data_IF_775390482356
#
_entry.id   IF_775390482356
#
_cell.length_a   1.000
_cell.length_b   1.000
_cell.length_c   1.000
_cell.angle_alpha   90.00
_cell.angle_beta   90.00
_cell.angle_gamma   90.00
#
_symmetry.space_group_name_H-M   'P 1'
#
loop_
_entity.id
_entity.type
_entity.pdbx_description
1 polymer ?
#
# COMPACT_ATOMS: atom_id res chain seq x y z
N UNK A 1 -12.80 -5.97 8.71
CA UNK A 1 -12.68 -6.72 7.54
C UNK A 1 -14.07 -7.14 7.32
N UNK A 2 -14.33 -6.74 5.23
CA UNK A 2 -15.32 -6.95 5.09
C UNK A 2 -15.70 -8.57 4.33
N UNK A 3 -16.43 -9.11 4.70
CA UNK A 3 -16.65 -10.26 4.94
C UNK A 3 -17.94 -10.81 3.16
N UNK A 4 -16.76 -11.05 1.97
CA UNK A 4 -17.86 -11.64 1.08
C UNK A 4 -19.02 -12.54 1.21
N UNK A 5 -19.14 -13.75 2.47
CA UNK A 5 -19.94 -14.22 2.34
C UNK A 5 -20.79 -13.80 3.08
N UNK A 6 -21.34 -12.62 3.33
CA UNK A 6 -22.33 -11.71 4.33
C UNK A 6 -23.26 -10.95 3.03
N UNK A 7 -22.56 -11.12 1.73
CA UNK A 7 -23.91 -10.32 0.58
C UNK A 7 -23.07 -9.54 -0.26
N UNK A 8 -23.57 -8.79 -1.03
CA UNK A 8 -23.25 -7.71 -2.00
C UNK A 8 -23.92 -6.38 -1.08
N UNK A 9 -22.12 -6.07 -0.96
CA UNK A 9 -22.21 -4.35 0.03
C UNK A 9 -21.85 -3.39 -1.02
N UNK A 10 -23.00 -1.95 -1.26
CA UNK A 10 -23.14 -1.20 -1.55
C UNK A 10 -21.42 -0.59 -1.13
N UNK A 11 -20.74 0.57 -2.45
CA UNK A 11 -19.88 1.27 -1.55
C UNK A 11 -19.75 2.14 -0.69
N UNK A 12 -20.60 2.83 -0.06
CA UNK A 12 -20.86 3.95 1.13
C UNK A 12 -20.63 2.64 1.97
N UNK A 13 -21.18 1.86 2.03
CA UNK A 13 -21.74 0.26 3.26
C UNK A 13 -19.77 -0.03 3.13
N UNK A 14 -19.07 0.11 2.10
CA UNK A 14 -17.63 -0.34 2.56
C UNK A 14 -17.22 0.55 2.95
N UNK A 15 -16.99 2.03 2.56
CA UNK A 15 -16.21 2.79 2.94
C UNK A 15 -16.92 3.50 4.24
N UNK A 16 -17.90 2.86 4.85
CA UNK A 16 -18.36 2.90 6.41
C UNK A 16 -17.81 2.15 6.77
N UNK A 17 -18.02 0.99 6.99
CA UNK A 17 -16.94 -0.55 7.60
C UNK A 17 -15.72 -0.27 8.06
N UNK A 18 -14.85 0.15 6.42
CA UNK A 18 -13.48 0.48 6.63
C UNK A 18 -13.39 1.17 7.18
N UNK A 19 -14.28 2.56 7.41
CA UNK A 19 -13.76 3.81 8.45
C UNK A 19 -14.14 3.42 10.05
N UNK A 20 -14.80 2.47 10.34
CA UNK A 20 -15.25 2.36 11.82
C UNK A 20 -14.52 1.10 12.09
N UNK A 21 -13.78 0.41 11.45
CA UNK A 21 -12.75 -0.62 11.34
C UNK A 21 -11.47 -0.29 11.91
N UNK A 22 -10.90 0.90 11.19
CA UNK A 22 -10.05 1.87 11.04
C UNK A 22 -9.66 2.71 12.32
N UNK A 23 -10.95 3.08 12.95
CA UNK A 23 -11.05 3.89 13.75
C UNK A 23 -11.18 3.15 15.27
N UNK A 24 -11.15 1.98 15.31
CA UNK A 24 -11.60 0.91 15.84
C UNK A 24 -10.01 0.07 16.26
N UNK A 25 -9.35 0.07 15.80
CA UNK A 25 -7.76 -0.53 15.39
C UNK A 25 -6.61 0.40 15.21
N UNK A 26 -6.71 1.69 14.59
CA UNK A 26 -6.10 2.36 14.96
C UNK A 26 -5.92 3.46 16.14
N UNK A 27 -5.61 3.28 17.36
CA UNK A 27 -5.63 3.74 18.72
C UNK A 27 -4.28 4.31 18.82
N UNK A 28 -4.04 5.51 19.39
CA UNK A 28 -2.67 5.83 19.63
C UNK A 28 -1.85 4.63 20.84
N UNK A 29 -2.20 4.07 21.38
CA UNK A 29 -2.14 2.80 22.18
C UNK A 29 -1.64 2.06 21.71
N UNK A 30 -2.69 1.18 20.79
CA UNK A 30 -1.81 0.27 19.97
C UNK A 30 -1.07 0.57 18.68
N UNK A 31 -0.66 1.79 18.72
CA UNK A 31 0.09 1.90 17.42
C UNK A 31 1.70 2.15 18.42
N UNK A 32 1.38 2.50 19.59
CA UNK A 32 2.64 3.03 20.60
C UNK A 32 2.80 1.20 21.08
N UNK A 33 2.10 0.85 21.04
CA UNK A 33 2.24 -1.06 21.67
C UNK A 33 2.99 -1.85 20.53
N UNK A 34 2.52 -1.51 19.54
CA UNK A 34 3.22 -2.23 18.02
C UNK A 34 4.42 -1.58 17.98
N UNK A 35 5.05 -0.35 17.76
CA UNK A 35 6.35 0.44 17.47
C UNK A 35 6.96 -0.25 19.12
N UNK A 36 6.59 0.10 20.08
CA UNK A 36 7.58 -0.45 21.50
C UNK A 36 7.97 -2.00 20.93
N UNK A 37 6.93 -3.08 20.68
CA UNK A 37 7.22 -4.23 20.61
C UNK A 37 8.50 -4.71 19.63
N UNK A 38 7.82 -3.73 18.42
CA UNK A 38 9.50 -4.01 17.66
C UNK A 38 10.90 -3.45 17.54
N UNK A 39 10.84 -2.23 18.66
CA UNK A 39 11.93 -1.69 19.46
C UNK A 39 12.31 -2.90 20.63
N UNK A 40 11.85 -3.56 20.70
CA UNK A 40 11.85 -4.17 22.45
C UNK A 40 12.94 -5.56 21.58
N UNK A 41 11.71 -5.95 20.49
CA UNK A 41 12.57 -7.26 19.98
C UNK A 41 13.84 -6.66 19.35
N UNK A 42 14.32 -5.62 18.60
CA UNK A 42 15.84 -5.27 18.19
C UNK A 42 16.49 -4.91 19.22
N UNK A 43 16.03 -4.29 20.19
CA UNK A 43 16.56 -4.58 21.37
C UNK A 43 17.45 -5.33 22.42
N UNK A 44 16.48 -6.65 22.41
CA UNK A 44 16.71 -7.73 23.19
C UNK A 44 18.14 -8.16 22.69
N UNK A 45 19.31 -8.53 23.70
CA UNK A 45 20.81 -8.91 23.47
C UNK A 45 20.61 -10.33 22.95
N UNK A 46 19.56 -11.28 23.27
CA UNK A 46 19.43 -12.48 23.47
C UNK A 46 19.35 -12.45 21.74
N UNK A 47 18.46 -11.72 21.17
CA UNK A 47 18.51 -12.23 19.68
C UNK A 47 19.07 -11.41 18.34
N UNK A 48 20.18 -10.70 19.41
CA UNK A 48 21.14 -9.81 18.88
C UNK A 48 22.64 -11.13 18.52
N UNK A 49 22.54 -11.48 19.98
CA UNK A 49 23.60 -12.92 19.61
C UNK A 49 23.29 -14.23 18.51
N UNK A 50 22.12 -15.03 18.11
CA UNK A 50 21.79 -15.35 17.55
C UNK A 50 22.75 -14.96 16.31
N UNK A 51 23.40 -15.95 15.74
CA UNK A 51 23.98 -15.96 14.29
C UNK A 51 23.03 -16.09 13.07
N UNK A 52 23.26 -14.94 12.29
CA UNK A 52 22.68 -14.27 10.97
C UNK A 52 22.01 -15.13 10.17
N UNK A 53 22.44 -16.56 9.70
CA UNK A 53 21.87 -17.63 9.13
C UNK A 53 20.69 -18.16 9.87
N UNK A 54 20.49 -18.40 10.73
CA UNK A 54 19.69 -18.98 11.90
C UNK A 54 18.86 -17.83 12.44
N UNK A 55 19.41 -16.96 12.30
CA UNK A 55 17.70 -15.51 12.49
C UNK A 55 17.31 -15.22 10.93
N UNK A 56 17.81 -15.54 9.98
CA UNK A 56 17.21 -15.39 8.73
C UNK A 56 16.41 -16.37 7.93
N UNK A 57 16.57 -17.82 8.95
CA UNK A 57 16.05 -18.84 8.72
C UNK A 57 14.77 -18.78 9.53
N UNK A 58 14.78 -18.50 10.63
CA UNK A 58 13.38 -18.21 11.81
C UNK A 58 12.49 -17.02 11.00
N UNK A 59 13.09 -16.27 10.92
CA UNK A 59 12.22 -14.59 9.88
C UNK A 59 11.59 -15.58 8.99
N UNK A 60 12.17 -16.31 8.33
CA UNK A 60 11.79 -17.06 6.60
C UNK A 60 10.49 -17.99 6.87
N UNK A 61 10.80 -18.57 8.11
CA UNK A 61 9.61 -19.27 8.70
C UNK A 61 8.55 -18.93 9.57
N UNK A 62 9.05 -17.95 9.97
CA UNK A 62 7.96 -17.11 10.78
C UNK A 62 7.24 -16.12 9.99
N UNK A 63 7.77 -15.59 8.56
CA UNK A 63 6.95 -14.84 7.52
C UNK A 63 5.86 -15.76 6.52
N UNK A 64 6.38 -17.06 6.45
CA UNK A 64 5.78 -18.03 5.60
C UNK A 64 4.78 -18.04 6.70
N UNK A 65 4.45 -18.67 8.09
CA UNK A 65 3.46 -19.17 8.49
C UNK A 65 2.17 -18.04 9.27
N UNK A 66 2.98 -16.57 9.12
CA UNK A 66 2.26 -15.70 10.27
C UNK A 66 2.14 -14.36 8.88
N UNK A 67 3.39 -14.14 8.38
CA UNK A 67 2.96 -13.23 7.97
C UNK A 67 2.42 -12.75 6.19
N UNK A 68 2.00 -13.81 5.62
CA UNK A 68 1.88 -13.83 4.06
C UNK A 68 0.32 -13.74 4.27
N UNK A 69 -0.69 -14.96 5.13
CA UNK A 69 -1.99 -15.12 4.86
C UNK A 69 -2.69 -14.19 5.34
N UNK A 70 -2.28 -12.91 5.86
CA UNK A 70 -3.65 -11.87 6.07
C UNK A 70 -3.94 -10.98 4.75
N UNK A 71 -3.41 -10.80 4.02
CA UNK A 71 -3.06 -9.68 3.51
C UNK A 71 -3.20 -9.88 1.72
N UNK A 72 -4.23 -9.19 1.07
CA UNK A 72 -4.37 -9.35 -0.18
C UNK A 72 -3.56 -8.25 -1.07
N UNK A 73 -4.12 -7.26 -0.16
CA UNK A 73 -2.92 -6.49 -1.24
C UNK A 73 -2.60 -4.99 0.49
N UNK A 74 -1.33 -4.09 -0.04
CA UNK A 74 -1.16 -3.31 0.95
C UNK A 74 -1.47 -1.98 0.63
N UNK A 75 -2.12 -0.90 0.96
CA UNK A 75 -2.21 0.29 0.78
C UNK A 75 -1.30 1.62 1.55
N UNK A 76 -0.56 2.39 1.08
CA UNK A 76 -0.24 3.27 1.94
C UNK A 76 -0.77 4.72 1.09
N UNK A 77 -0.90 5.59 2.14
CA UNK A 77 -0.48 7.01 1.79
C UNK A 77 -0.30 8.21 2.58
N UNK A 78 1.18 8.32 2.90
CA UNK A 78 1.79 9.05 3.27
C UNK A 78 1.00 10.59 3.36
N UNK A 79 -0.15 10.67 2.80
CA UNK A 79 -0.60 12.34 3.00
C UNK A 79 -0.46 13.66 1.62
N UNK A 80 -0.69 14.21 2.41
CA UNK A 80 0.03 15.60 1.47
C UNK A 80 1.60 16.00 1.49
N UNK A 81 2.57 15.90 0.92
CA UNK A 81 3.62 16.45 0.68
C UNK A 81 4.06 17.69 0.95
N UNK A 82 4.74 18.44 1.95
CA UNK A 82 5.23 19.74 1.52
C UNK A 82 6.76 19.71 1.91
N UNK A 83 7.04 20.40 0.56
CA UNK A 83 8.31 20.73 0.23
C UNK A 83 8.82 21.90 0.86
N UNK A 84 10.29 22.17 1.57
CA UNK A 84 10.83 23.66 1.96
C UNK A 84 10.54 24.75 0.23
N UNK A 85 9.87 26.12 0.70
CA UNK A 85 9.67 26.95 -0.61
C UNK A 85 11.02 27.06 -1.52
N UNK A 86 11.97 26.85 -1.28
CA UNK A 86 13.23 26.98 -1.77
C UNK A 86 13.30 26.05 -3.23
N UNK A 87 12.98 24.56 -2.74
CA UNK A 87 12.75 23.61 -3.33
C UNK A 87 11.49 23.10 -4.30
N UNK A 88 10.22 24.14 -3.76
CA UNK A 88 9.01 23.77 -5.01
C UNK A 88 9.15 24.65 -6.77
N UNK A 89 9.92 25.42 -6.70
CA UNK A 89 10.13 25.46 -8.24
C UNK A 89 11.24 24.63 -9.37
N UNK A 90 11.72 23.75 -8.39
CA UNK A 90 12.59 22.46 -8.78
C UNK A 90 12.08 21.03 -8.59
N UNK A 91 10.52 21.09 -7.79
CA UNK A 91 10.08 19.80 -7.85
C UNK A 91 8.51 19.86 -8.69
N UNK A 92 8.16 18.72 -9.62
CA UNK A 92 7.08 18.86 -10.60
C UNK A 92 6.26 17.94 -10.46
N UNK A 93 6.60 16.80 -9.53
CA UNK A 93 6.04 15.91 -9.52
C UNK A 93 6.47 14.96 -8.43
N UNK A 94 5.77 13.99 -7.06
CA UNK A 94 6.38 13.02 -6.46
C UNK A 94 5.36 11.91 -6.60
N UNK A 95 6.04 11.44 -6.92
CA UNK A 95 5.63 9.61 -6.31
C UNK A 95 6.58 8.60 -5.48
N UNK A 96 5.45 7.55 -5.21
CA UNK A 96 5.53 6.65 -4.06
C UNK A 96 5.94 5.53 -4.55
N UNK A 97 6.85 5.04 -4.40
CA UNK A 97 6.29 3.28 -5.45
C UNK A 97 6.65 2.33 -4.32
N UNK A 98 5.88 1.32 -3.68
CA UNK A 98 6.33 0.27 -2.73
C UNK A 98 6.68 -0.48 -3.72
N UNK A 99 7.86 -1.35 -3.33
CA UNK A 99 8.44 -2.27 -3.44
C UNK A 99 7.72 -3.28 -3.84
N UNK A 100 7.55 -4.52 -4.66
CA UNK A 100 7.61 -5.45 -5.16
C UNK A 100 7.20 -6.58 -3.88
N UNK A 101 6.29 -7.27 -3.74
CA UNK A 101 6.62 -8.38 -2.47
C UNK A 101 6.13 -9.79 -3.35
N UNK A 102 6.46 -10.75 -2.53
CA UNK A 102 5.66 -12.18 -2.85
C UNK A 102 4.41 -12.13 -2.58
N UNK A 103 3.88 -11.67 -1.69
CA UNK A 103 2.99 -11.82 -0.96
C UNK A 103 2.49 -10.43 0.19
N UNK A 104 1.48 -9.34 -0.44
CA UNK A 104 0.61 -9.15 -1.17
C UNK A 104 1.12 -9.26 -2.89
N UNK A 105 0.53 -9.50 -4.20
CA UNK A 105 1.29 -9.37 -5.00
C UNK A 105 0.56 -8.01 -6.06
N UNK A 106 -0.25 -7.46 -5.24
CA UNK A 106 -0.23 -5.79 -5.41
C UNK A 106 0.03 -5.16 -4.66
N UNK A 107 0.63 -4.19 -4.93
CA UNK A 107 0.72 -3.04 -3.89
C UNK A 107 0.02 -1.67 -4.16
N UNK A 108 -0.56 -0.76 -3.58
CA UNK A 108 -0.89 0.63 -3.97
C UNK A 108 -0.38 1.90 -2.97
N UNK A 109 0.34 2.46 -3.32
CA UNK A 109 0.34 3.64 -2.56
C UNK A 109 -0.14 5.20 -3.47
N UNK A 110 -0.31 6.19 -2.86
CA UNK A 110 -0.88 7.55 -2.91
C UNK A 110 -0.28 8.16 -2.32
N UNK A 111 0.07 9.90 -2.85
CA UNK A 111 0.87 10.79 -2.23
C UNK A 111 0.11 11.94 -3.04
N UNK A 112 -0.01 13.29 -2.22
CA UNK A 112 -0.42 14.53 -2.54
C UNK A 112 0.82 15.21 -2.74
N UNK A 113 0.91 15.70 -3.86
CA UNK A 113 1.82 17.26 -4.17
C UNK A 113 1.43 18.05 -4.82
N UNK A 114 1.31 19.38 -4.26
CA UNK A 114 0.55 20.75 -4.75
C UNK A 114 -1.33 20.32 -5.18
N UNK A 115 -1.48 20.37 -6.53
CA UNK A 115 -3.09 20.03 -6.92
C UNK A 115 -3.52 19.15 -7.47
N UNK A 116 -2.09 18.02 -7.73
CA UNK A 116 -2.20 16.35 -8.04
C UNK A 116 -2.17 15.47 -6.62
N UNK A 117 -2.71 14.53 -6.97
CA UNK A 117 -2.68 13.41 -6.32
C UNK A 117 -2.22 12.02 -7.16
N UNK A 118 -0.86 12.16 -7.31
CA UNK A 118 -0.15 10.34 -7.59
C UNK A 118 -0.66 9.38 -6.97
N UNK A 119 -1.49 8.30 -7.84
CA UNK A 119 -1.43 7.14 -7.25
C UNK A 119 -0.38 5.92 -8.10
N UNK A 120 0.17 5.26 -6.93
CA UNK A 120 1.09 4.06 -7.96
C UNK A 120 0.20 2.62 -7.45
N UNK A 121 0.36 1.62 -8.65
CA UNK A 121 0.61 0.46 -8.45
C UNK A 121 1.86 -0.52 -8.55
N UNK A 122 1.80 -1.18 -7.86
CA UNK A 122 3.10 -2.03 -7.95
C UNK A 122 3.38 -3.41 -7.71
N UNK A 123 3.23 -4.67 -8.77
CA UNK A 123 2.73 -5.74 -8.42
C UNK A 123 3.75 -6.45 -9.55
N UNK A 124 3.12 -8.32 -9.32
CA UNK A 124 4.48 -9.20 -9.62
C UNK A 124 2.91 -10.04 -10.96
N UNK A 125 1.85 -9.33 -10.95
CA UNK A 125 0.48 -9.92 -11.80
C UNK A 125 0.61 -9.24 -12.87
N UNK A 126 0.41 -9.89 -13.98
CA UNK A 126 0.39 -9.23 -15.65
C UNK A 126 -0.45 -8.87 -16.06
N UNK A 127 -2.12 -9.27 -15.15
CA UNK A 127 -3.56 -8.60 -15.26
C UNK A 127 -3.16 -7.73 -14.50
N UNK A 128 -4.15 -6.57 -15.18
CA UNK A 128 -4.05 -5.68 -14.74
C UNK A 128 -5.69 -4.84 -14.74
N UNK A 129 -6.68 -5.73 -14.31
CA UNK A 129 -7.82 -5.72 -13.76
C UNK A 129 -8.52 -4.78 -13.09
N UNK A 130 -7.78 -4.78 -11.88
CA UNK A 130 -8.07 -4.41 -11.10
C UNK A 130 -7.89 -2.55 -11.12
N UNK A 131 -6.72 -2.16 -11.69
CA UNK A 131 -5.98 -0.74 -11.83
C UNK A 131 -6.96 -0.44 -12.67
N UNK A 132 -7.08 -1.36 -13.72
CA UNK A 132 -7.93 -0.31 -14.94
C UNK A 132 -9.66 0.11 -14.47
N UNK A 133 -9.88 -0.93 -13.68
CA UNK A 133 -11.42 -1.16 -12.97
C UNK A 133 -11.46 0.27 -12.05
N UNK A 134 -10.09 0.17 -11.42
CA UNK A 134 -9.88 1.55 -10.60
C UNK A 134 -10.18 2.62 -10.83
N UNK A 135 -9.32 3.13 -11.88
CA UNK A 135 -9.10 4.22 -12.80
C UNK A 135 -10.65 4.37 -13.52
N UNK A 136 -11.26 3.58 -13.97
CA UNK A 136 -12.58 3.56 -14.80
C UNK A 136 -13.70 3.78 -14.27
N UNK A 137 -13.53 3.81 -12.11
CA UNK A 137 -13.99 4.19 -11.55
C UNK A 137 -14.18 5.68 -11.02
N UNK A 138 -12.87 6.07 -10.99
CA UNK A 138 -13.15 7.52 -10.54
C UNK A 138 -12.95 8.36 -11.90
N UNK A 139 -12.96 7.92 -13.40
CA UNK A 139 -13.35 8.55 -14.37
C UNK A 139 -14.92 9.06 -14.50
N UNK A 140 -15.34 7.77 -13.99
CA UNK A 140 -16.83 7.70 -13.81
C UNK A 140 -17.66 8.57 -12.76
N UNK A 141 -16.74 8.99 -11.47
CA UNK A 141 -17.12 9.84 -10.64
C UNK A 141 -16.42 10.90 -11.88
N UNK A 142 -16.44 11.63 -12.20
CA UNK A 142 -15.79 12.70 -12.87
C UNK A 142 -14.39 13.12 -12.39
N UNK A 143 -13.37 12.54 -11.72
CA UNK A 143 -12.53 12.70 -11.74
C UNK A 143 -11.09 12.69 -13.45
N UNK A 144 -10.38 13.79 -13.58
CA UNK A 144 -9.50 13.54 -14.73
C UNK A 144 -8.49 12.62 -14.16
N UNK A 145 -8.20 11.63 -14.42
CA UNK A 145 -7.13 10.63 -15.02
C UNK A 145 -6.30 10.45 -15.86
N UNK A 146 -5.04 10.80 -15.68
CA UNK A 146 -4.07 10.38 -16.16
C UNK A 146 -3.20 9.09 -16.29
N UNK A 147 -3.16 7.88 -16.75
CA UNK A 147 -2.45 6.97 -16.66
C UNK A 147 -1.08 6.77 -17.36
N UNK A 148 0.25 6.57 -16.71
CA UNK A 148 1.01 6.01 -16.72
C UNK A 148 2.01 4.62 -16.40
N UNK A 149 1.94 3.92 -17.64
CA UNK A 149 2.30 2.31 -17.23
C UNK A 149 4.10 1.94 -17.72
N UNK A 150 4.45 1.35 -17.01
CA UNK A 150 5.83 0.70 -17.76
C UNK A 150 5.39 -0.32 -18.26
N UNK A 151 4.20 -1.24 -18.51
CA UNK A 151 4.04 -2.16 -19.40
C UNK A 151 4.55 -2.25 -20.45
N UNK A 152 4.92 -2.52 -21.16
CA UNK A 152 5.16 -2.66 -22.89
C UNK A 152 3.94 -4.07 -23.06
N UNK A 153 3.05 -2.74 -23.05
CA UNK A 153 1.89 -3.33 -24.31
C UNK A 153 2.15 -3.51 -25.64
N UNK A 154 1.38 -4.39 -26.46
CA UNK A 154 1.19 -4.10 -27.91
C UNK A 154 1.24 -2.83 -28.51
N UNK A 155 2.38 -2.11 -29.20
CA UNK A 155 1.63 -0.58 -29.55
C UNK A 155 0.81 -0.59 -30.29
N UNK A 156 -0.30 -0.63 -30.30
CA UNK A 156 -1.41 0.15 -30.55
C UNK A 156 -0.80 1.09 -31.05
N UNK A 157 -0.66 1.54 -32.59
CA UNK A 157 0.12 2.37 -33.29
C UNK A 157 -1.37 3.51 -33.09
N UNK A 158 -1.47 4.95 -32.41
CA UNK A 158 -2.02 5.61 -32.86
C UNK A 158 -2.06 5.88 -34.55
N UNK A 159 -3.79 5.97 -34.54
CA UNK A 159 -3.89 6.88 -36.37
C UNK A 159 -4.88 8.05 -35.32
#
# INVERSE_FOLDING_TARGET
>A
VIDPELGDYTFPEIVSQVHHHMRLHISRQEMQAVITRNVMLQKNKLLQLVPAPLKNLTMAISYKLVGCRPYSTTYTNPGAFQVPPEMEPHIRRMEVILGQSYTPRSNCASISYGNTMEITFAGTVKESDVERDFFRHLVREGIHVKVISNRQGPLHAAH
#
